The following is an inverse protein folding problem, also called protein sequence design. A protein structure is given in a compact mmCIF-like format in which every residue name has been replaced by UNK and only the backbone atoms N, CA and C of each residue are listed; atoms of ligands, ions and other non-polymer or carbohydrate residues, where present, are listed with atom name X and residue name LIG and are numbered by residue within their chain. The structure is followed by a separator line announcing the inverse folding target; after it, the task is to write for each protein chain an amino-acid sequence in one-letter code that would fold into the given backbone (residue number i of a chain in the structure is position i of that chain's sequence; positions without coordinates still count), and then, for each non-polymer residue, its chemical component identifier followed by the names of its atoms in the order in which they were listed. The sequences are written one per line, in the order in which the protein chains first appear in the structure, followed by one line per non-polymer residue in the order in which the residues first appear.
data_IF_811235033667
#
_entry.id   IF_811235033667
#
_cell.length_a   1.000
_cell.length_b   1.000
_cell.length_c   1.000
_cell.angle_alpha   90.00
_cell.angle_beta   90.00
_cell.angle_gamma   90.00
#
_symmetry.space_group_name_H-M   'P 1'
#
loop_
_entity.id
_entity.type
_entity.pdbx_description
1 polymer ?
#
# COMPACT_ATOMS: atom_id res chain seq x y z
N UNK A 1 19.14 8.38 -9.17
CA UNK A 1 19.27 8.74 -8.08
C UNK A 1 18.74 7.46 -6.90
N UNK A 2 19.21 7.17 -6.07
CA UNK A 2 19.15 6.39 -5.57
C UNK A 2 17.93 6.29 -5.04
N UNK A 3 16.86 5.28 -4.66
CA UNK A 3 15.18 5.72 -3.17
C UNK A 3 15.38 5.29 -1.91
N UNK A 4 15.65 6.30 -1.44
CA UNK A 4 15.76 6.29 -0.24
C UNK A 4 14.24 5.90 0.79
N UNK A 5 14.27 5.09 1.54
CA UNK A 5 13.14 4.86 2.69
C UNK A 5 13.95 5.66 3.93
N UNK A 6 12.85 5.70 4.66
CA UNK A 6 13.35 6.15 6.10
C UNK A 6 13.03 5.30 7.40
N UNK A 7 13.96 4.77 8.01
CA UNK A 7 14.32 4.21 9.03
C UNK A 7 13.33 4.67 10.43
N UNK A 8 12.65 4.19 11.20
CA UNK A 8 11.69 4.69 12.32
C UNK A 8 12.87 3.72 13.87
N UNK A 9 13.10 5.00 15.04
CA UNK A 9 13.55 4.76 15.69
C UNK A 9 12.51 3.93 16.72
N UNK A 10 13.09 3.11 17.94
CA UNK A 10 12.51 2.56 18.81
C UNK A 10 11.39 3.34 19.58
N UNK A 11 11.52 4.61 19.41
CA UNK A 11 10.40 5.74 19.91
C UNK A 11 8.99 5.56 18.96
N UNK A 12 9.50 5.18 17.46
CA UNK A 12 8.26 5.35 16.46
C UNK A 12 9.11 6.99 15.77
N UNK A 13 9.88 7.48 16.45
CA UNK A 13 10.26 8.67 15.55
C UNK A 13 10.99 8.45 14.42
N UNK A 14 11.66 9.55 13.08
CA UNK A 14 12.36 9.01 12.24
C UNK A 14 14.06 8.86 12.49
N UNK A 15 15.11 7.92 12.14
CA UNK A 15 15.96 7.38 12.95
C UNK A 15 16.78 7.54 12.07
N UNK A 16 16.86 7.78 10.74
CA UNK A 16 17.91 8.00 9.83
C UNK A 16 17.24 7.32 8.09
N UNK A 17 17.71 7.10 7.76
CA UNK A 17 17.27 6.42 6.13
C UNK A 17 18.62 5.23 5.53
N UNK A 18 17.82 4.42 4.67
CA UNK A 18 18.56 3.09 4.17
C UNK A 18 17.82 2.61 2.52
N UNK A 19 18.45 2.72 1.47
CA UNK A 19 18.45 2.59 0.35
C UNK A 19 17.16 1.46 0.19
N UNK A 20 16.28 1.82 -0.50
CA UNK A 20 14.78 0.93 -1.13
C UNK A 20 15.87 -0.21 -1.19
N UNK A 21 16.06 -0.16 -2.26
CA UNK A 21 16.79 -1.92 -2.97
C UNK A 21 17.30 -2.60 -1.89
N UNK A 22 17.60 -1.92 -0.79
CA UNK A 22 18.83 -2.92 -0.25
C UNK A 22 18.06 -3.25 1.46
N UNK A 23 16.83 -2.60 1.76
CA UNK A 23 15.91 -2.34 3.16
C UNK A 23 15.71 -3.88 3.68
N UNK A 24 14.97 -4.70 2.73
CA UNK A 24 14.07 -5.58 2.67
C UNK A 24 14.81 -6.61 2.96
N UNK A 25 15.14 -7.53 3.98
CA UNK A 25 16.18 -8.61 4.51
C UNK A 25 15.52 -9.12 5.03
N UNK A 26 15.91 -11.05 5.47
CA UNK A 26 15.21 -11.49 6.53
C UNK A 26 15.38 -10.97 7.49
N UNK A 27 15.76 -9.60 8.43
CA UNK A 27 15.86 -9.04 9.47
C UNK A 27 15.75 -7.53 9.35
N UNK A 28 14.64 -7.24 8.24
CA UNK A 28 14.29 -5.80 7.77
C UNK A 28 14.28 -4.61 9.33
N UNK A 29 14.79 -3.64 9.23
CA UNK A 29 14.51 -2.67 10.59
C UNK A 29 13.05 -2.21 9.91
N UNK A 30 12.51 -1.87 11.17
CA UNK A 30 11.50 -0.63 11.12
C UNK A 30 11.56 0.53 10.66
N UNK A 31 10.75 0.86 9.18
CA UNK A 31 10.89 2.19 8.68
C UNK A 31 9.33 2.41 7.78
N UNK A 32 9.18 3.52 7.64
CA UNK A 32 7.28 3.96 7.38
C UNK A 32 7.51 3.97 5.72
N UNK A 33 6.55 3.73 5.74
CA UNK A 33 5.53 3.75 4.37
C UNK A 33 4.22 4.35 4.51
N UNK A 34 3.30 3.19 3.78
CA UNK A 34 2.00 3.86 3.99
C UNK A 34 1.38 2.90 2.50
N UNK A 35 -0.24 2.57 2.83
CA UNK A 35 -1.21 1.61 2.48
C UNK A 35 -1.98 2.43 1.83
N UNK A 36 -2.20 2.39 0.19
CA UNK A 36 -3.92 3.27 -0.27
C UNK A 36 -4.74 2.50 -0.98
N UNK A 37 -6.08 2.76 -0.44
CA UNK A 37 -7.26 2.59 -0.89
C UNK A 37 -7.69 3.10 -2.18
N UNK A 38 -7.74 3.07 -3.52
CA UNK A 38 -8.44 3.68 -4.28
C UNK A 38 -9.84 3.74 -4.60
N UNK A 39 -11.13 4.50 -4.48
CA UNK A 39 -12.51 4.08 -4.47
C UNK A 39 -12.94 4.50 -5.81
N UNK A 40 -13.85 4.22 -6.53
CA UNK A 40 -13.98 5.26 -7.87
C UNK A 40 -15.61 4.68 -7.89
N UNK A 41 -16.33 5.65 -7.76
CA UNK A 41 -18.12 5.51 -7.16
C UNK A 41 -18.34 4.06 -6.39
N UNK A 42 -19.13 3.11 -6.65
CA UNK A 42 -19.34 1.98 -6.11
C UNK A 42 -18.50 0.50 -5.59
N UNK A 43 -16.89 1.41 -5.82
CA UNK A 43 -15.87 0.30 -6.09
C UNK A 43 -14.83 0.05 -5.61
N UNK A 44 -13.91 -0.44 -5.35
CA UNK A 44 -12.94 -0.58 -4.48
C UNK A 44 -11.61 -0.61 -5.60
N UNK A 45 -10.67 -0.24 -6.48
CA UNK A 45 -8.99 -0.78 -7.23
C UNK A 45 -8.65 -2.18 -5.90
N UNK A 46 -8.46 -3.00 -6.33
CA UNK A 46 -7.32 -3.82 -5.97
C UNK A 46 -6.13 -4.28 -7.25
N UNK A 47 -4.90 -4.64 -6.95
CA UNK A 47 -3.97 -4.71 -7.84
C UNK A 47 -3.45 -5.78 -7.56
N UNK A 48 -2.70 -6.50 -8.69
CA UNK A 48 -1.79 -8.14 -8.57
C UNK A 48 -0.29 -7.53 -8.71
N UNK A 49 0.62 -7.48 -7.59
CA UNK A 49 2.16 -7.19 -7.46
C UNK A 49 2.92 -7.97 -8.66
N UNK A 50 3.46 -7.05 -9.56
CA UNK A 50 4.39 -7.43 -10.48
C UNK A 50 5.45 -8.80 -10.49
N UNK A 51 5.22 -9.76 -11.00
CA UNK A 51 6.05 -10.77 -11.19
C UNK A 51 7.91 -10.71 -10.62
N UNK A 52 7.95 -9.27 -10.81
CA UNK A 52 9.24 -8.95 -10.73
C UNK A 52 9.74 -8.74 -9.49
N UNK A 53 8.57 -7.94 -8.74
CA UNK A 53 8.96 -7.68 -7.26
C UNK A 53 9.65 -8.88 -6.48
N UNK A 54 10.70 -8.13 -5.22
CA UNK A 54 11.66 -8.88 -4.37
C UNK A 54 10.62 -9.05 -3.47
N UNK A 55 9.14 -9.04 -2.62
CA UNK A 55 8.42 -9.10 -1.86
C UNK A 55 6.96 -9.68 -2.20
N UNK A 56 6.22 -10.64 -1.94
CA UNK A 56 4.90 -11.23 -2.41
C UNK A 56 4.83 -10.82 -4.18
N UNK A 57 5.70 -11.57 -4.81
CA UNK A 57 5.53 -11.06 -6.38
C UNK A 57 3.93 -11.87 -6.55
N UNK A 58 3.20 -11.59 -7.77
CA UNK A 58 2.17 -11.67 -8.21
C UNK A 58 0.97 -12.16 -7.19
N UNK A 59 1.17 -11.38 -6.04
CA UNK A 59 -0.18 -11.92 -4.77
C UNK A 59 -1.07 -10.33 -5.17
N UNK A 60 -2.14 -10.82 -5.03
CA UNK A 60 -3.37 -9.79 -5.29
C UNK A 60 -3.11 -8.95 -3.77
N UNK A 61 -3.53 -8.06 -3.70
CA UNK A 61 -3.33 -6.40 -2.78
C UNK A 61 -4.41 -5.70 -2.94
N UNK A 62 -4.02 -4.35 -1.86
CA UNK A 62 -4.91 -2.96 -1.87
C UNK A 62 -4.33 -2.38 -3.27
N UNK A 63 -4.91 -1.27 -3.11
CA UNK A 63 -5.03 -0.37 -4.42
C UNK A 63 -3.15 0.07 -5.05
N UNK A 64 -2.56 0.06 -3.82
CA UNK A 64 -1.01 0.44 -4.06
C UNK A 64 -0.33 0.95 -2.83
N UNK A 65 0.61 0.59 -2.84
CA UNK A 65 1.51 0.88 -1.20
C UNK A 65 3.00 1.84 -1.42
N UNK A 66 3.36 2.40 -0.79
CA UNK A 66 4.95 2.88 -0.94
C UNK A 66 5.33 3.40 0.01
N UNK A 67 6.73 4.57 0.22
CA UNK A 67 7.15 4.87 0.94
C UNK A 67 7.34 6.34 1.22
N UNK A 68 7.08 7.52 2.11
CA UNK A 68 7.46 8.53 1.78
C UNK A 68 9.26 8.96 1.94
N UNK A 69 9.50 9.82 0.78
CA UNK A 69 10.72 10.21 0.94
C UNK A 69 11.61 10.82 2.38
N UNK A 70 12.85 11.17 2.28
CA UNK A 70 13.33 11.58 3.28
C UNK A 70 12.57 13.14 3.07
N UNK A 71 11.42 13.54 4.52
CA UNK A 71 11.32 14.77 4.31
C UNK A 71 10.02 14.95 3.38
N UNK A 72 9.41 14.12 3.32
CA UNK A 72 8.23 14.12 2.20
C UNK A 72 7.15 13.59 3.06
N UNK A 73 6.00 14.42 3.45
CA UNK A 73 4.45 14.20 4.12
C UNK A 73 3.95 13.27 2.93
N UNK A 74 3.23 12.11 3.92
CA UNK A 74 2.25 11.07 3.33
C UNK A 74 1.42 11.24 2.82
N UNK A 75 0.68 12.70 2.58
CA UNK A 75 -0.08 12.82 1.22
C UNK A 75 0.40 13.26 -0.13
N UNK A 76 1.61 14.08 -0.30
CA UNK A 76 2.63 14.18 -1.26
C UNK A 76 3.06 12.53 -1.66
N UNK A 77 3.78 11.67 -0.82
CA UNK A 77 4.11 10.58 -1.48
C UNK A 77 2.71 9.75 -2.02
N UNK A 78 1.26 9.41 -1.14
CA UNK A 78 0.21 8.54 -1.84
C UNK A 78 0.21 9.25 -3.30
N UNK A 79 0.13 10.90 -3.68
CA UNK A 79 0.07 11.67 -5.21
C UNK A 79 1.04 10.90 -5.34
N UNK A 80 2.47 11.08 -5.41
CA UNK A 80 3.03 10.85 -5.96
C UNK A 80 3.48 9.00 -6.75
N UNK A 81 3.31 8.36 -5.50
CA UNK A 81 2.78 6.90 -5.90
C UNK A 81 1.73 6.50 -6.93
N UNK A 82 0.40 6.65 -6.34
CA UNK A 82 -0.32 7.05 -7.31
C UNK A 82 -0.39 7.25 -8.84
N UNK A 83 0.44 8.11 -8.82
CA UNK A 83 0.81 8.90 -10.40
C UNK A 83 1.77 7.81 -11.00
N UNK A 84 2.71 7.41 -10.26
CA UNK A 84 3.85 6.33 -10.96
C UNK A 84 3.36 4.99 -11.06
N UNK A 85 2.45 4.42 -10.06
CA UNK A 85 2.14 3.03 -10.38
C UNK A 85 1.02 2.59 -11.21
N UNK A 86 -0.32 4.21 -11.16
CA UNK A 86 -1.40 3.83 -11.69
C UNK A 86 -1.48 4.81 -12.91
N UNK A 87 -0.78 5.59 -13.16
CA UNK A 87 -0.86 6.94 -13.41
C UNK A 87 -2.22 7.49 -13.42
N UNK A 88 -2.08 8.22 -12.21
CA UNK A 88 -3.49 8.65 -11.54
C UNK A 88 -2.96 9.79 -11.58
N UNK A 89 -3.85 10.61 -11.66
CA UNK A 89 -3.22 12.34 -10.92
C UNK A 89 -4.45 12.97 -10.28
N UNK A 90 -4.24 13.02 -9.26
CA UNK A 90 -5.05 13.43 -7.73
C UNK A 90 -4.61 14.79 -6.76
N UNK A 91 -5.90 15.15 -6.35
CA UNK A 91 -5.07 16.02 -5.58
C UNK A 91 -5.05 16.03 -4.27
N UNK A 92 -5.02 16.59 -3.19
CA UNK A 92 -4.61 16.62 -1.55
C UNK A 92 -5.88 16.31 -1.03
N UNK A 93 -6.92 17.26 -1.16
CA UNK A 93 -8.12 17.24 -0.79
C UNK A 93 -9.04 15.69 -1.03
N UNK A 94 -8.79 14.53 -2.10
CA UNK A 94 -9.04 13.17 -2.59
C UNK A 94 -8.30 12.41 -1.75
N UNK A 95 -7.45 12.39 -0.89
CA UNK A 95 -6.62 11.51 -0.05
C UNK A 95 -7.45 11.74 1.65
N UNK A 96 -7.43 10.86 2.05
CA UNK A 96 -8.08 10.56 3.45
C UNK A 96 -7.52 9.21 4.12
N UNK A 97 -6.97 9.77 5.61
CA UNK A 97 -6.20 9.48 6.10
C UNK A 97 -6.73 8.13 6.94
N UNK A 98 -7.50 7.07 6.94
CA UNK A 98 -8.07 6.05 8.01
C UNK A 98 -7.84 5.17 8.97
N UNK A 99 -6.71 4.79 8.59
CA UNK A 99 -5.89 4.22 9.71
C UNK A 99 -4.53 4.60 10.39
N UNK A 100 -4.29 5.61 10.87
CA UNK A 100 -3.06 6.29 11.22
C UNK A 100 -2.12 5.85 11.93
N UNK A 101 -2.66 4.46 12.90
CA UNK A 101 -1.65 3.85 13.52
C UNK A 101 -1.37 2.49 13.39
N UNK A 102 -1.84 2.39 11.91
CA UNK A 102 -1.50 1.15 11.31
C UNK A 102 0.13 0.64 10.93
N UNK A 103 0.25 -0.45 11.49
CA UNK A 103 1.83 -1.18 11.75
C UNK A 103 1.81 -2.12 11.51
N UNK A 104 2.72 -2.60 10.53
CA UNK A 104 2.41 -4.34 10.39
C UNK A 104 4.47 -4.63 10.43
N UNK A 105 4.18 -6.69 10.71
CA UNK A 105 5.31 -7.39 10.37
C UNK A 105 4.98 -8.89 9.38
N UNK A 106 5.18 -8.63 8.55
CA UNK A 106 5.42 -10.19 7.88
C UNK A 106 6.86 -10.31 6.76
N UNK A 107 6.81 -11.79 6.82
CA UNK A 107 7.26 -12.90 6.19
C UNK A 107 6.86 -13.67 4.59
N UNK A 108 7.45 -13.12 4.03
CA UNK A 108 7.26 -13.56 2.62
C UNK A 108 7.40 -15.15 2.16
N UNK A 109 7.18 -16.01 1.51
CA UNK A 109 7.61 -17.41 1.26
C UNK A 109 9.21 -17.74 1.27
N UNK A 110 9.77 -16.27 0.65
CA UNK A 110 11.57 -16.25 0.29
C UNK A 110 12.20 -15.80 2.02
N UNK A 111 11.53 -15.94 3.05
CA UNK A 111 12.37 -15.19 3.54
C UNK A 111 12.24 -13.65 4.41
N UNK A 112 12.14 -12.96 3.26
CA UNK A 112 12.06 -11.70 3.35
C UNK A 112 11.05 -10.80 4.47
N UNK A 113 11.51 -9.84 5.07
CA UNK A 113 10.76 -9.23 5.80
C UNK A 113 9.90 -7.94 5.52
N UNK A 114 9.05 -7.65 5.35
CA UNK A 114 8.30 -6.05 5.78
C UNK A 114 7.99 -6.34 7.01
N UNK A 115 8.69 -4.81 7.53
CA UNK A 115 8.38 -4.36 8.64
C UNK A 115 8.26 -2.70 8.53
N UNK A 116 7.41 -2.19 8.80
CA UNK A 116 6.05 -0.96 8.66
C UNK A 116 5.74 -0.04 9.68
N UNK A 117 5.73 0.96 9.58
CA UNK A 117 4.75 2.12 10.28
C UNK A 117 4.26 2.49 9.07
N UNK A 118 2.73 2.17 8.97
CA UNK A 118 2.24 1.96 7.41
C UNK A 118 0.65 2.79 7.34
N UNK A 119 0.70 3.99 7.93
CA UNK A 119 -0.79 4.48 8.19
C UNK A 119 -1.41 4.07 6.31
N UNK A 120 -3.14 4.15 6.50
CA UNK A 120 -3.97 3.63 5.56
C UNK A 120 -4.29 5.04 4.77
N UNK A 121 -4.82 4.96 3.58
CA UNK A 121 -5.38 5.66 2.61
C UNK A 121 -6.29 5.81 2.46
N UNK A 122 -7.61 6.34 1.82
CA UNK A 122 -8.39 6.18 1.16
C UNK A 122 -8.03 7.67 -0.27
N UNK A 123 -8.02 6.95 -1.45
CA UNK A 123 -8.22 7.96 -2.39
C UNK A 123 -9.14 8.11 -3.30
N UNK A 124 -10.09 8.80 -3.27
CA UNK A 124 -11.68 8.78 -3.64
C UNK A 124 -11.52 9.38 -5.10
N UNK A 125 -11.87 8.57 -6.24
CA UNK A 125 -11.79 9.73 -7.51
C UNK A 125 -13.14 9.37 -8.29
N UNK A 126 -13.30 10.00 -9.14
CA UNK A 126 -14.58 10.25 -10.34
C UNK A 126 -14.70 8.40 -11.15
N UNK A 127 -15.74 7.76 -10.81
CA UNK A 127 -16.12 6.75 -11.20
C UNK A 127 -15.35 6.29 -12.95
N UNK A 128 -14.97 7.24 -13.82
CA UNK A 128 -14.75 7.18 -15.17
C UNK A 128 -13.29 7.69 -15.34
N UNK A 129 -12.49 7.42 -14.15
CA UNK A 129 -10.64 7.93 -14.17
C UNK A 129 -10.26 6.24 -15.19
N UNK A 130 -9.33 6.87 -15.64
CA UNK A 130 -8.85 5.89 -16.35
C UNK A 130 -7.34 5.72 -15.67
N UNK A 131 -6.70 4.84 -15.72
CA UNK A 131 -5.78 3.86 -15.00
C UNK A 131 -4.99 3.46 -16.56
N UNK A 132 -4.03 3.96 -15.74
CA UNK A 132 -2.17 3.47 -16.52
C UNK A 132 -1.26 2.73 -15.94
N UNK A 133 -1.25 1.89 -15.83
CA UNK A 133 -0.60 0.69 -14.57
C UNK A 133 1.10 0.82 -15.31
N UNK A 134 1.60 1.00 -14.37
CA UNK A 134 3.47 0.80 -14.40
C UNK A 134 3.58 -0.84 -14.58
N UNK A 135 4.13 -1.32 -15.42
CA UNK A 135 4.04 -2.95 -15.42
C UNK A 135 5.24 -3.20 -14.61
N UNK A 136 6.22 -2.57 -14.03
CA UNK A 136 7.74 -3.07 -13.38
C UNK A 136 6.62 -2.86 -12.04
N UNK A 137 5.72 -2.56 -11.27
CA UNK A 137 4.98 -2.21 -10.03
C UNK A 137 3.82 -3.49 -10.30
N UNK A 138 2.48 -3.50 -11.37
CA UNK A 138 1.64 -3.73 -11.45
C UNK A 138 0.97 -4.90 -12.56
N UNK A 139 1.29 -6.00 -12.34
CA UNK A 139 0.46 -7.30 -13.23
C UNK A 139 -0.65 -6.98 -13.48
N UNK A 140 -1.64 -6.60 -12.70
CA UNK A 140 -3.07 -6.77 -13.17
C UNK A 140 -4.15 -5.90 -12.21
N UNK A 141 -4.98 -5.28 -12.80
CA UNK A 141 -5.81 -4.38 -11.68
C UNK A 141 -7.08 -4.94 -11.93
N UNK A 142 -8.26 -4.96 -10.70
CA UNK A 142 -8.93 -5.44 -11.31
C UNK A 142 -10.22 -4.46 -9.98
N UNK A 143 -11.59 -3.98 -10.42
CA UNK A 143 -12.78 -3.16 -9.63
C UNK A 143 -13.58 -4.34 -9.33
N UNK A 144 -13.54 -4.35 -7.71
CA UNK A 144 -14.32 -5.30 -6.76
C UNK A 144 -15.32 -4.27 -6.12
N UNK A 145 -16.62 -4.83 -6.03
CA UNK A 145 -17.65 -4.28 -4.93
C UNK A 145 -16.90 -4.20 -3.44
N UNK A 146 -17.02 -3.61 -2.44
CA UNK A 146 -16.13 -3.52 -1.35
C UNK A 146 -16.81 -5.15 -0.32
N UNK A 147 -18.13 -4.80 -0.40
CA UNK A 147 -18.54 -6.39 0.70
C UNK A 147 -18.13 -7.79 -0.12
N UNK A 148 -17.86 -8.06 -1.14
CA UNK A 148 -17.40 -9.29 -2.17
C UNK A 148 -15.83 -9.24 -1.59
N UNK A 149 -15.07 -8.22 -1.62
CA UNK A 149 -13.84 -7.95 -1.55
C UNK A 149 -13.08 -8.28 0.08
N UNK A 150 -13.88 -7.86 0.94
CA UNK A 150 -14.20 -8.32 2.22
C UNK A 150 -14.08 -9.34 2.96
N UNK A 151 -15.66 -9.96 1.90
CA UNK A 151 -15.85 -11.56 2.58
C UNK A 151 -14.20 -12.63 1.84
N UNK A 152 -14.30 -11.83 0.59
CA UNK A 152 -13.26 -12.86 -0.07
C UNK A 152 -11.74 -12.82 0.91
N UNK A 153 -11.44 -11.40 1.66
CA UNK A 153 -10.07 -11.45 2.25
C UNK A 153 -10.34 -12.27 3.59
N UNK A 154 -11.18 -12.00 4.06
CA UNK A 154 -11.75 -12.80 5.52
C UNK A 154 -11.70 -14.83 5.31
N UNK A 155 -12.22 -14.97 4.32
CA UNK A 155 -12.88 -16.22 3.71
C UNK A 155 -11.83 -16.90 3.23
N UNK A 156 -10.79 -16.31 2.51
CA UNK A 156 -9.57 -16.69 1.81
C UNK A 156 -8.03 -15.88 1.83
N UNK A 157 -7.57 -15.77 3.09
CA UNK A 157 -6.51 -14.60 3.65
C UNK A 157 -5.20 -15.03 2.94
N UNK A 158 -5.11 -16.16 2.63
CA UNK A 158 -4.12 -16.69 1.63
C UNK A 158 -3.81 -16.47 0.11
N UNK A 159 -4.77 -15.77 -0.82
CA UNK A 159 -5.06 -15.33 -1.67
C UNK A 159 -4.74 -14.09 -1.59
N UNK A 160 -3.98 -12.99 -0.33
CA UNK A 160 -4.24 -11.78 -0.50
C UNK A 160 -2.85 -11.28 0.36
N UNK A 161 -2.11 -10.44 0.06
CA UNK A 161 -1.05 -9.85 0.73
C UNK A 161 -1.21 -9.89 2.70
N UNK A 162 -0.50 -10.34 3.12
CA UNK A 162 -0.81 -9.81 4.98
C UNK A 162 -1.43 -8.62 5.18
N UNK A 163 -0.67 -7.85 4.62
CA UNK A 163 -1.23 -6.37 5.43
C UNK A 163 -2.55 -6.21 5.00
N UNK A 164 -3.07 -5.85 3.35
CA UNK A 164 -4.40 -6.21 2.83
C UNK A 164 -5.32 -6.79 3.88
N UNK A 165 -5.09 -7.61 4.37
CA UNK A 165 -6.24 -8.87 5.60
C UNK A 165 -6.07 -8.37 6.36
N UNK A 166 -5.14 -7.87 7.31
CA UNK A 166 -5.00 -7.47 8.08
C UNK A 166 -5.87 -5.93 8.65
N UNK A 167 -5.48 -4.82 7.37
CA UNK A 167 -6.14 -3.54 7.06
C UNK A 167 -7.99 -3.50 6.67
N UNK A 168 -8.08 -4.94 5.92
CA UNK A 168 -9.51 -5.23 6.06
C UNK A 168 -10.14 -5.68 7.44
N UNK A 169 -9.39 -6.11 8.54
CA UNK A 169 -10.33 -6.15 9.66
C UNK A 169 -10.01 -5.23 10.43
N UNK A 170 -9.54 -4.12 10.32
CA UNK A 170 -10.02 -2.59 10.51
C UNK A 170 -11.39 -2.21 10.78
N UNK A 171 -12.00 -1.83 11.61
CA UNK A 171 -13.64 -1.16 11.43
C UNK A 171 -13.78 0.25 10.40
N UNK A 172 -12.31 1.01 11.02
CA UNK A 172 -12.66 1.82 10.64
C UNK A 172 -12.20 1.90 8.31
N UNK A 173 -11.54 1.21 7.99
CA UNK A 173 -11.05 0.70 6.65
C UNK A 173 -12.77 0.44 6.06
N UNK A 174 -13.04 -0.56 6.80
CA UNK A 174 -14.23 -1.34 6.35
C UNK A 174 -15.61 -0.19 6.11
N UNK A 175 -15.67 0.73 6.96
CA UNK A 175 -16.18 1.61 6.79
C UNK A 175 -16.33 2.86 5.39
N UNK A 176 -14.99 2.82 5.71
CA UNK A 176 -14.40 3.62 4.35
C UNK A 176 -14.79 3.21 3.10
N UNK A 177 -14.45 1.81 3.40
CA UNK A 177 -14.97 1.30 1.65
C UNK A 177 -16.19 1.27 1.45
N UNK A 178 -16.98 1.17 2.41
CA UNK A 178 -18.66 0.85 2.08
C UNK A 178 -19.56 2.51 1.23
#
# INVERSE_FOLDING_TARGET
MTELVVLAGPDGLPAGTADKAAVHTTDTPLHFAFSAWVIAGSKVLVTRRALAKQTWPGVWTNSFCGHPAPGEDNVSAVLRRAHFELGIHAEADQVREVLPDFSYRAVDSSGIVEHEICPVFVLELPEDVQLHPNPDEVDSIAWAAPAALIDAAVATPFAFSPWMVEEIAEAPLREALA
#
